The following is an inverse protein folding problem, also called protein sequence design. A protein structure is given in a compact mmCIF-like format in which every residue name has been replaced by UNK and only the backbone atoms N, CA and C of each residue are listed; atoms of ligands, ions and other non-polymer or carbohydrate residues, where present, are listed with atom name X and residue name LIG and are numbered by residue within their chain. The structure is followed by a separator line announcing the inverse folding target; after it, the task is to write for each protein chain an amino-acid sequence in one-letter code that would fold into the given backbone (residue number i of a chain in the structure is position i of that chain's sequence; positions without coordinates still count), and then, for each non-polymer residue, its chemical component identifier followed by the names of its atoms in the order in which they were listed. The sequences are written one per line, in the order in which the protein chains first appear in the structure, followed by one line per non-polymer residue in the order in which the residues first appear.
data_IF_664686991901
#
_entry.id   IF_664686991901
#
_cell.length_a   1.000
_cell.length_b   1.000
_cell.length_c   1.000
_cell.angle_alpha   90.00
_cell.angle_beta   90.00
_cell.angle_gamma   90.00
#
_symmetry.space_group_name_H-M   'P 1'
#
loop_
_entity.id
_entity.type
_entity.pdbx_description
1 polymer ?
#
# COMPACT_ATOMS: atom_id res chain seq x y z
N UNK A 1 -70.37 -26.05 15.40
CA UNK A 1 -69.10 -26.07 14.02
C UNK A 1 -68.33 -24.72 14.85
N UNK A 2 -67.23 -25.49 15.26
CA UNK A 2 -66.31 -24.59 15.50
C UNK A 2 -65.24 -24.50 14.86
N UNK A 3 -64.72 -23.21 13.54
CA UNK A 3 -63.82 -23.96 12.89
C UNK A 3 -62.46 -22.99 13.79
N UNK A 4 -61.52 -24.00 14.08
CA UNK A 4 -60.22 -23.22 14.50
C UNK A 4 -59.49 -22.56 13.89
N UNK A 5 -59.75 -21.07 14.06
CA UNK A 5 -58.46 -20.71 13.33
C UNK A 5 -56.89 -21.14 13.83
N UNK A 6 -56.36 -21.37 12.86
CA UNK A 6 -54.67 -21.90 13.32
C UNK A 6 -54.09 -20.52 12.64
N UNK A 7 -53.56 -19.74 13.15
CA UNK A 7 -52.75 -18.35 13.02
C UNK A 7 -51.59 -19.06 12.53
N UNK A 8 -50.91 -19.49 11.40
CA UNK A 8 -49.71 -19.64 11.28
C UNK A 8 -48.92 -18.33 10.81
N UNK A 9 -48.42 -18.41 12.40
CA UNK A 9 -46.89 -17.87 12.76
C UNK A 9 -46.11 -17.72 11.80
N UNK A 10 -45.42 -17.93 10.32
CA UNK A 10 -44.48 -17.48 10.13
C UNK A 10 -43.60 -16.78 10.44
N UNK A 11 -42.69 -17.69 12.13
CA UNK A 11 -41.48 -16.93 12.12
C UNK A 11 -40.42 -16.74 10.95
N UNK A 12 -40.46 -15.70 10.03
CA UNK A 12 -39.19 -14.96 9.36
C UNK A 12 -38.21 -14.79 10.25
N UNK A 13 -37.40 -15.95 10.27
CA UNK A 13 -35.89 -15.51 11.05
C UNK A 13 -35.29 -15.11 9.76
N UNK A 14 -34.85 -13.95 10.10
CA UNK A 14 -33.89 -13.01 9.33
C UNK A 14 -32.64 -13.85 10.74
N UNK A 15 -32.03 -15.24 9.48
CA UNK A 15 -30.60 -15.11 10.04
C UNK A 15 -29.85 -13.96 9.28
N UNK A 16 -29.71 -12.94 10.04
CA UNK A 16 -28.75 -12.37 10.06
C UNK A 16 -26.95 -12.77 9.86
N UNK A 17 -26.82 -13.38 8.36
CA UNK A 17 -25.78 -13.65 8.33
C UNK A 17 -24.63 -12.33 8.89
N UNK A 18 -23.36 -12.81 9.31
CA UNK A 18 -22.54 -11.92 9.81
C UNK A 18 -22.51 -11.49 8.35
N UNK A 19 -22.07 -10.17 7.98
CA UNK A 19 -21.42 -9.73 6.96
C UNK A 19 -19.50 -9.76 7.14
N UNK A 20 -19.40 -10.84 7.32
CA UNK A 20 -17.67 -11.20 7.42
C UNK A 20 -17.37 -10.44 6.39
N UNK A 21 -16.75 -9.15 6.91
CA UNK A 21 -15.55 -8.30 6.03
C UNK A 21 -14.50 -9.34 5.61
N UNK A 22 -14.58 -10.04 4.43
CA UNK A 22 -13.12 -10.87 4.58
C UNK A 22 -12.21 -9.74 4.71
N UNK A 23 -11.09 -9.95 5.70
CA UNK A 23 -10.10 -9.56 5.39
C UNK A 23 -9.51 -9.80 4.03
N UNK A 24 -9.47 -8.36 3.41
CA UNK A 24 -8.54 -8.51 1.93
C UNK A 24 -7.23 -9.32 2.42
N UNK A 25 -6.73 -10.41 2.00
CA UNK A 25 -5.09 -10.55 2.33
C UNK A 25 -4.21 -9.98 1.84
N UNK A 26 -3.21 -9.14 2.73
CA UNK A 26 -1.69 -8.90 1.85
C UNK A 26 -0.74 -10.13 1.20
N UNK A 27 -0.86 -10.10 -0.21
CA UNK A 27 0.14 -10.87 -0.44
C UNK A 27 1.56 -10.06 -0.48
N UNK A 28 2.72 -11.29 0.14
CA UNK A 28 3.58 -10.61 -0.03
C UNK A 28 4.66 -10.79 -1.51
N UNK A 29 4.91 -9.66 -1.68
CA UNK A 29 5.24 -9.19 -2.85
C UNK A 29 6.15 -9.96 -3.84
N UNK A 30 7.26 -10.99 -2.99
CA UNK A 30 7.88 -12.62 -3.86
C UNK A 30 6.82 -13.65 -4.50
N UNK A 31 5.32 -13.29 -3.86
CA UNK A 31 4.59 -14.61 -4.33
C UNK A 31 3.29 -14.16 -5.59
N UNK A 32 4.15 -12.99 -6.00
CA UNK A 32 3.09 -12.22 -6.97
C UNK A 32 3.62 -12.73 -8.88
N UNK A 33 2.64 -12.91 -9.31
CA UNK A 33 2.99 -13.09 -10.96
C UNK A 33 3.43 -12.11 -11.97
N UNK A 34 2.33 -11.22 -11.45
CA UNK A 34 2.79 -9.90 -12.20
C UNK A 34 2.98 -8.91 -11.71
N UNK A 35 4.36 -7.95 -11.18
CA UNK A 35 4.67 -7.16 -10.35
C UNK A 35 3.85 -6.04 -10.86
N UNK A 36 3.76 -4.74 -9.98
CA UNK A 36 3.32 -3.54 -9.94
C UNK A 36 3.74 -3.29 -11.44
N UNK A 37 3.50 -1.82 -12.20
CA UNK A 37 4.64 -1.12 -13.44
C UNK A 37 3.72 0.27 -13.13
N UNK A 38 4.60 1.54 -13.24
CA UNK A 38 4.19 2.94 -13.55
C UNK A 38 4.29 3.04 -15.22
N UNK A 39 2.54 3.45 -16.06
CA UNK A 39 2.70 3.62 -17.42
C UNK A 39 3.25 5.31 -17.43
N UNK A 40 4.18 5.24 -18.38
CA UNK A 40 4.96 6.93 -17.98
C UNK A 40 4.64 7.41 -19.62
N UNK A 41 3.47 7.98 -19.75
CA UNK A 41 3.61 8.70 -21.26
C UNK A 41 4.14 9.83 -21.47
N UNK A 42 4.64 9.64 -22.38
CA UNK A 42 5.73 11.06 -23.44
C UNK A 42 4.72 11.79 -23.80
N UNK A 43 4.35 12.72 -23.43
CA UNK A 43 3.58 14.08 -24.03
C UNK A 43 3.70 14.26 -25.39
N UNK A 44 4.77 14.36 -25.98
CA UNK A 44 5.36 14.51 -27.26
C UNK A 44 4.69 14.06 -28.38
N UNK A 45 5.57 12.41 -27.97
CA UNK A 45 5.51 11.41 -28.68
C UNK A 45 4.33 10.52 -28.77
N UNK A 46 3.30 10.54 -27.83
CA UNK A 46 2.66 9.59 -27.13
C UNK A 46 2.91 8.44 -27.26
N UNK A 47 4.05 7.95 -26.98
CA UNK A 47 4.71 6.78 -26.40
C UNK A 47 4.37 6.29 -25.30
N UNK A 48 4.38 5.26 -24.88
CA UNK A 48 3.98 4.66 -23.37
C UNK A 48 5.06 4.03 -23.29
N UNK A 49 5.68 4.17 -21.99
CA UNK A 49 7.05 2.81 -21.17
C UNK A 49 6.26 2.42 -20.02
N UNK A 50 6.26 0.90 -19.55
CA UNK A 50 6.12 0.54 -18.32
C UNK A 50 7.40 0.86 -17.08
N UNK A 51 7.15 1.22 -16.98
CA UNK A 51 8.34 1.20 -15.48
C UNK A 51 7.81 0.20 -14.09
N UNK A 52 9.17 -0.70 -14.05
CA UNK A 52 8.75 -1.81 -12.90
C UNK A 52 8.60 -0.84 -11.23
N UNK A 53 7.70 -1.21 -10.36
CA UNK A 53 7.56 -0.73 -9.34
C UNK A 53 8.81 -0.71 -8.84
N UNK A 54 9.75 -0.99 -8.33
CA UNK A 54 11.03 -1.23 -7.60
C UNK A 54 11.67 -0.36 -8.56
N UNK A 55 11.83 -0.02 -9.59
CA UNK A 55 12.50 1.17 -10.74
C UNK A 55 12.09 2.17 -10.00
N UNK A 56 10.52 2.29 -10.29
CA UNK A 56 9.95 3.88 -9.78
C UNK A 56 10.13 4.15 -8.11
N UNK A 57 9.94 3.90 -7.39
CA UNK A 57 9.84 3.47 -5.96
C UNK A 57 11.52 3.96 -5.89
N UNK A 58 12.53 3.24 -6.01
CA UNK A 58 14.14 4.43 -5.72
C UNK A 58 14.36 5.75 -6.24
N UNK A 59 13.81 5.68 -8.10
CA UNK A 59 13.93 7.24 -8.23
C UNK A 59 13.20 7.95 -7.64
N UNK A 60 11.57 7.67 -6.62
CA UNK A 60 11.02 8.21 -6.04
C UNK A 60 11.82 8.74 -5.17
N UNK A 61 11.98 7.98 -4.50
CA UNK A 61 12.51 8.14 -3.13
C UNK A 61 14.01 8.81 -3.00
N UNK A 62 14.84 8.74 -3.85
CA UNK A 62 16.14 9.69 -4.26
C UNK A 62 15.36 10.82 -4.61
N UNK A 63 14.49 11.25 -5.29
CA UNK A 63 14.18 12.36 -5.94
C UNK A 63 13.30 12.83 -4.78
N UNK A 64 13.28 12.72 -4.03
CA UNK A 64 12.02 13.28 -2.74
C UNK A 64 13.09 13.37 -1.15
N UNK A 65 13.86 12.38 -0.91
CA UNK A 65 14.80 12.22 -0.21
C UNK A 65 15.25 13.72 0.55
N UNK A 66 14.92 13.83 1.72
CA UNK A 66 15.56 14.81 2.37
C UNK A 66 16.26 14.62 4.08
N UNK A 67 17.03 14.77 3.98
CA UNK A 67 17.56 14.64 5.52
C UNK A 67 17.04 16.02 6.15
N UNK A 68 15.91 15.48 7.66
CA UNK A 68 15.48 16.54 8.51
C UNK A 68 17.08 17.73 8.87
N UNK A 69 16.84 18.63 8.41
CA UNK A 69 17.62 19.75 9.60
C UNK A 69 17.98 19.48 11.01
N UNK A 70 17.15 19.60 11.93
CA UNK A 70 17.22 19.01 12.94
C UNK A 70 18.08 17.45 12.83
N UNK A 71 17.64 16.66 12.35
CA UNK A 71 18.44 15.00 13.01
C UNK A 71 19.76 15.48 12.49
N UNK A 72 20.32 16.66 11.25
CA UNK A 72 21.68 16.54 11.17
C UNK A 72 22.45 16.99 12.15
N UNK A 73 21.73 18.51 12.75
CA UNK A 73 22.06 19.05 13.62
C UNK A 73 22.83 17.80 15.31
N UNK A 74 21.61 16.98 15.50
CA UNK A 74 21.30 16.40 16.51
C UNK A 74 22.37 15.09 16.21
N UNK A 75 22.74 15.32 15.03
CA UNK A 75 23.98 13.94 14.37
C UNK A 75 23.28 12.23 14.37
N UNK A 76 21.77 12.47 14.34
CA UNK A 76 20.73 11.59 13.94
C UNK A 76 20.96 11.12 13.05
N UNK A 77 21.34 9.81 13.05
CA UNK A 77 21.58 8.38 11.83
C UNK A 77 20.93 7.28 12.09
N UNK A 78 20.28 6.45 11.09
CA UNK A 78 19.43 5.68 11.33
C UNK A 78 19.01 4.91 9.63
N UNK A 79 18.15 3.94 10.24
CA UNK A 79 17.27 3.12 9.23
C UNK A 79 16.02 3.14 9.65
N UNK A 80 14.87 3.62 8.38
CA UNK A 80 13.71 3.52 9.07
C UNK A 80 13.29 2.14 7.77
N UNK A 81 12.57 1.23 8.25
CA UNK A 81 12.03 0.59 7.51
C UNK A 81 10.40 1.08 7.03
N UNK A 82 9.79 1.33 5.86
CA UNK A 82 8.60 1.60 5.43
C UNK A 82 7.72 0.53 4.41
N UNK A 83 6.67 -0.43 5.51
CA UNK A 83 6.08 -1.45 5.04
C UNK A 83 4.90 -0.41 4.20
N UNK A 84 4.70 -0.81 2.66
CA UNK A 84 4.14 -0.18 1.48
C UNK A 84 3.15 -1.17 1.52
N UNK A 85 1.92 -0.94 1.38
CA UNK A 85 0.74 -1.76 0.85
C UNK A 85 0.33 -1.02 -0.78
N UNK A 86 0.42 -2.20 -1.73
CA UNK A 86 -0.40 -1.42 -2.88
C UNK A 86 -1.54 -2.79 -3.13
N UNK A 87 -2.62 -1.69 -3.11
CA UNK A 87 -4.18 -2.07 -3.21
C UNK A 87 -4.31 -2.86 -4.48
N UNK A 88 -5.55 -3.42 -4.63
CA UNK A 88 -5.81 -4.11 -5.57
C UNK A 88 -6.08 -2.93 -7.24
N UNK A 89 -6.43 -1.59 -6.99
CA UNK A 89 -6.34 -0.80 -7.80
C UNK A 89 -4.72 0.36 -8.41
N UNK A 90 -4.50 -0.55 -7.50
CA UNK A 90 -2.52 0.22 -7.82
C UNK A 90 -2.53 1.34 -6.67
N UNK A 91 -3.61 1.53 -5.69
CA UNK A 91 -2.85 3.20 -4.82
C UNK A 91 -2.00 2.60 -3.79
N UNK A 92 -1.05 2.83 -3.72
CA UNK A 92 0.42 2.78 -2.47
C UNK A 92 -0.73 3.35 -1.01
N UNK A 93 -0.24 2.70 -0.31
CA UNK A 93 -0.24 3.25 1.07
C UNK A 93 0.61 3.04 1.82
N UNK A 94 1.00 3.92 3.26
CA UNK A 94 1.73 3.23 4.48
C UNK A 94 1.16 2.58 4.87
N UNK A 95 1.53 0.97 5.53
CA UNK A 95 0.94 0.07 6.44
C UNK A 95 1.56 0.24 7.63
N UNK A 96 2.86 0.07 7.93
CA UNK A 96 3.66 0.55 9.03
C UNK A 96 5.23 1.53 8.36
N UNK A 97 5.39 2.15 9.84
CA UNK A 97 6.63 2.94 9.79
C UNK A 97 7.53 2.27 11.14
N UNK A 98 9.02 1.26 10.68
CA UNK A 98 9.64 1.18 11.61
C UNK A 98 10.92 2.10 11.76
N UNK A 99 11.01 2.71 12.94
CA UNK A 99 12.66 3.75 12.89
C UNK A 99 12.97 3.27 14.64
N UNK A 100 14.12 4.00 14.55
CA UNK A 100 14.42 4.57 16.27
C UNK A 100 14.50 5.87 16.33
N UNK A 101 14.21 6.72 15.75
CA UNK A 101 14.10 7.96 15.76
C UNK A 101 12.63 8.73 14.99
N UNK A 102 11.61 9.38 15.57
CA UNK A 102 10.67 9.90 14.77
C UNK A 102 10.91 11.10 14.05
N UNK A 103 12.20 11.79 13.87
CA UNK A 103 12.11 12.74 12.83
C UNK A 103 12.47 12.31 11.42
N UNK A 104 13.19 10.79 11.89
CA UNK A 104 13.34 9.94 10.21
C UNK A 104 12.05 9.60 9.98
N UNK A 105 11.59 8.62 10.84
CA UNK A 105 9.92 8.45 10.49
C UNK A 105 8.96 9.13 9.92
N UNK A 106 9.37 10.67 10.39
CA UNK A 106 8.40 11.26 9.92
C UNK A 106 8.59 12.09 8.38
N UNK A 107 10.12 11.61 8.16
CA UNK A 107 10.17 12.01 6.78
C UNK A 107 10.54 11.02 5.83
N UNK A 108 10.39 9.68 6.16
CA UNK A 108 10.44 8.91 5.71
C UNK A 108 8.79 8.75 5.35
N UNK A 109 7.92 9.02 6.06
CA UNK A 109 6.47 9.35 5.99
C UNK A 109 6.38 9.85 4.79
N UNK A 110 6.78 11.33 4.62
CA UNK A 110 6.45 12.13 4.05
C UNK A 110 7.03 12.13 2.41
N UNK A 111 7.93 11.29 2.25
CA UNK A 111 8.60 11.04 1.25
C UNK A 111 7.37 10.08 0.10
N UNK A 112 6.51 9.45 0.28
CA UNK A 112 5.52 9.09 -0.05
C UNK A 112 4.16 9.98 -0.30
N UNK A 113 4.49 11.14 0.55
CA UNK A 113 3.15 12.04 -0.44
C UNK A 113 3.04 12.36 -1.92
N UNK A 114 2.09 12.01 -2.07
CA UNK A 114 1.11 12.37 -3.62
C UNK A 114 1.96 11.43 -4.52
N UNK A 115 2.32 10.06 -4.01
CA UNK A 115 2.71 9.28 -4.99
C UNK A 115 1.84 8.45 -6.14
N UNK A 116 2.33 8.42 -6.86
CA UNK A 116 1.10 8.05 -8.15
C UNK A 116 0.93 6.78 -8.46
N UNK A 117 -0.51 6.52 -8.75
CA UNK A 117 -0.95 5.26 -8.81
C UNK A 117 -0.45 4.54 -10.24
N UNK A 118 -0.51 3.03 -9.78
CA UNK A 118 0.19 1.81 -10.62
C UNK A 118 -0.90 1.36 -10.96
N UNK A 119 -0.44 0.87 -11.73
CA UNK A 119 -1.21 -1.18 -12.72
C UNK A 119 -1.02 -1.94 -11.49
N UNK A 120 -2.01 -2.24 -11.00
CA UNK A 120 -2.02 -3.67 -9.56
C UNK A 120 -1.46 -4.74 -9.73
N UNK A 121 -0.29 -5.31 -8.81
CA UNK A 121 -0.25 -7.00 -8.55
C UNK A 121 -1.16 -7.69 -8.97
N UNK A 122 -0.80 -8.51 -10.14
CA UNK A 122 -1.33 -9.77 -10.50
C UNK A 122 -0.86 -10.96 -9.97
N UNK A 123 -2.06 -11.76 -9.08
CA UNK A 123 -1.84 -13.37 -8.75
C UNK A 123 -3.06 -14.55 -9.55
N UNK A 124 -2.69 -15.08 -9.97
CA UNK A 124 -3.57 -15.70 -11.07
C UNK A 124 -4.82 -15.04 -11.90
N UNK A 125 -3.94 -13.80 -12.72
CA UNK A 125 -4.46 -12.95 -13.28
C UNK A 125 -5.41 -12.20 -12.73
N UNK A 126 -5.54 -12.32 -11.41
CA UNK A 126 -6.80 -11.09 -10.43
C UNK A 126 -5.77 -10.27 -9.88
N UNK A 127 -6.39 -9.09 -9.67
CA UNK A 127 -6.03 -8.29 -8.91
C UNK A 127 -5.57 -8.82 -7.45
N UNK A 128 -4.48 -8.15 -6.85
CA UNK A 128 -3.98 -8.60 -5.42
C UNK A 128 -3.68 -7.07 -4.66
N UNK A 129 -4.03 -7.29 -3.11
CA UNK A 129 -3.22 -6.70 -2.60
C UNK A 129 -1.70 -7.02 -2.11
N UNK A 130 -0.67 -6.43 -1.82
CA UNK A 130 0.54 -6.60 -1.53
C UNK A 130 1.07 -5.83 -0.93
N UNK A 131 2.24 -6.13 0.04
CA UNK A 131 3.04 -5.65 0.92
C UNK A 131 4.28 -5.59 0.35
N UNK A 132 5.13 -4.77 0.10
CA UNK A 132 6.38 -4.12 0.03
C UNK A 132 7.41 -3.48 1.27
N UNK A 133 8.31 -4.18 1.77
CA UNK A 133 9.48 -3.32 3.09
C UNK A 133 10.44 -3.24 2.17
N UNK A 134 10.63 -1.04 2.13
CA UNK A 134 11.61 -0.40 1.68
C UNK A 134 12.29 -0.23 2.89
N UNK A 135 13.77 -0.02 3.12
CA UNK A 135 14.25 0.20 4.19
C UNK A 135 15.13 1.51 3.40
N UNK A 136 14.79 2.77 4.01
CA UNK A 136 15.33 3.99 3.71
C UNK A 136 16.41 4.28 5.02
N UNK A 137 17.50 4.81 4.55
CA UNK A 137 19.06 4.81 5.34
C UNK A 137 19.57 6.09 5.47
N UNK A 138 19.54 6.87 6.74
CA UNK A 138 19.93 8.01 6.53
C UNK A 138 21.36 8.02 7.25
N UNK A 139 22.31 8.91 6.56
CA UNK A 139 23.72 8.97 6.86
C UNK A 139 24.40 10.84 6.56
N UNK A 140 24.83 10.45 7.95
CA UNK A 140 25.98 11.47 7.18
C UNK A 140 27.09 11.90 6.60
N UNK A 141 27.08 11.95 5.33
CA UNK A 141 28.42 12.12 5.05
C UNK A 141 29.15 13.46 5.18
N UNK A 142 29.90 13.24 5.69
CA UNK A 142 31.00 14.37 6.04
C UNK A 142 31.76 14.71 4.42
#
# INVERSE_FOLDING_TARGET
MKVSRILYFIAIIFTSFPLQAQEEEDIPFFRIEKHPYYVQTDTITGETKEIPFKNFLDQWVIKNYRYPQEAVEKKIEGRVIVQLRIDKKGILSIKEIRGRNPLLEEEACRIFDGFPQFSPALLRGKPVNILYNYPIVFRITE
#
